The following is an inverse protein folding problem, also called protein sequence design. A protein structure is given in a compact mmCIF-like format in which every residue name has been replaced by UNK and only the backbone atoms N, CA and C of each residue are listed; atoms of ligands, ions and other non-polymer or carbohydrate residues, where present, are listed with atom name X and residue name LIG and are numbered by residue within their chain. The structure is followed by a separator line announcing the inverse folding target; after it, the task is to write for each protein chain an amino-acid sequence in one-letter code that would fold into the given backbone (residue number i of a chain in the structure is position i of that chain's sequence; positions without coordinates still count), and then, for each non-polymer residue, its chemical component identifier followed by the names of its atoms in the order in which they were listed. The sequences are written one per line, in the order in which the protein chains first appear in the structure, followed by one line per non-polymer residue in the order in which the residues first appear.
data_IF_207465031433
#
_entry.id   IF_207465031433
#
_cell.length_a   1.000
_cell.length_b   1.000
_cell.length_c   1.000
_cell.angle_alpha   90.00
_cell.angle_beta   90.00
_cell.angle_gamma   90.00
#
_symmetry.space_group_name_H-M   'P 1'
#
loop_
_entity.id
_entity.type
_entity.pdbx_description
1 polymer ?
#
# COMPACT_ATOMS: atom_id res chain seq x y z
N UNK A 1 41.06 -8.44 34.90
CA UNK A 1 40.63 -10.04 34.75
C UNK A 1 39.81 -9.42 32.64
N UNK A 2 39.99 -10.93 32.37
CA UNK A 2 38.60 -11.17 31.22
C UNK A 2 39.41 -10.89 30.08
N UNK A 3 40.33 -11.62 29.05
CA UNK A 3 40.48 -11.36 27.63
C UNK A 3 39.45 -11.98 26.96
N UNK A 4 39.26 -10.88 25.83
CA UNK A 4 38.52 -11.83 24.67
C UNK A 4 39.59 -11.81 23.60
N UNK A 5 39.66 -12.85 23.82
CA UNK A 5 41.00 -13.80 22.06
C UNK A 5 39.81 -14.03 21.41
N UNK A 6 40.34 -14.15 19.99
CA UNK A 6 39.93 -13.76 18.77
C UNK A 6 40.01 -15.58 18.32
N UNK A 7 38.53 -15.81 17.61
CA UNK A 7 38.63 -17.21 17.10
C UNK A 7 39.60 -17.47 16.23
N UNK A 8 41.05 -17.95 16.18
CA UNK A 8 41.79 -18.55 15.83
C UNK A 8 42.93 -18.58 16.18
N UNK A 9 42.31 -20.39 16.86
CA UNK A 9 43.26 -21.24 17.78
C UNK A 9 42.68 -23.03 17.51
N UNK A 10 42.53 -23.25 16.45
CA UNK A 10 41.80 -25.20 16.39
C UNK A 10 41.97 -25.79 15.66
N UNK A 11 43.31 -25.27 14.06
CA UNK A 11 43.79 -26.11 13.63
C UNK A 11 45.12 -26.07 13.45
N UNK A 12 46.31 -27.16 14.05
CA UNK A 12 47.34 -27.76 14.12
C UNK A 12 47.50 -28.04 12.33
N UNK A 13 48.58 -27.95 11.95
CA UNK A 13 48.88 -28.72 10.55
C UNK A 13 49.04 -30.04 10.85
N UNK A 14 47.63 -30.68 10.00
CA UNK A 14 48.43 -31.86 9.98
C UNK A 14 50.16 -32.81 9.71
N UNK A 15 50.49 -33.21 10.93
CA UNK A 15 51.80 -34.00 10.74
C UNK A 15 51.47 -35.10 9.55
N UNK A 16 52.20 -35.38 8.22
CA UNK A 16 52.24 -36.21 8.46
C UNK A 16 52.81 -37.61 8.41
N UNK A 17 52.33 -38.64 9.02
CA UNK A 17 53.03 -39.76 9.65
C UNK A 17 54.22 -40.44 8.04
N UNK A 18 55.11 -40.46 8.63
CA UNK A 18 56.04 -41.20 8.14
C UNK A 18 55.91 -42.66 7.02
N UNK A 19 55.82 -42.86 5.59
CA UNK A 19 55.72 -43.72 4.97
C UNK A 19 55.87 -45.29 5.84
N UNK A 20 55.15 -45.44 6.41
CA UNK A 20 55.17 -46.89 7.06
C UNK A 20 54.17 -48.05 5.46
N UNK A 21 55.03 -48.71 5.05
CA UNK A 21 55.00 -49.84 3.90
C UNK A 21 54.63 -50.91 5.06
N UNK A 22 53.19 -50.79 5.00
CA UNK A 22 52.70 -52.21 5.63
C UNK A 22 51.76 -53.05 4.65
N UNK A 23 52.19 -54.05 4.54
CA UNK A 23 51.47 -54.56 3.69
C UNK A 23 50.41 -55.16 3.91
N UNK A 24 49.58 -54.30 3.93
CA UNK A 24 48.08 -54.02 4.17
C UNK A 24 47.48 -55.75 4.30
N UNK A 25 47.29 -57.08 5.44
CA UNK A 25 46.72 -58.17 5.21
C UNK A 25 45.30 -58.28 4.31
N UNK A 26 45.49 -59.82 3.91
CA UNK A 26 43.73 -59.81 2.89
C UNK A 26 42.77 -59.42 4.23
N UNK A 27 42.48 -59.89 5.21
CA UNK A 27 41.82 -59.31 6.41
C UNK A 27 40.97 -57.92 6.53
N UNK A 28 42.34 -57.14 6.37
CA UNK A 28 42.38 -55.80 6.30
C UNK A 28 41.67 -54.77 5.52
N UNK A 29 41.83 -55.68 4.51
CA UNK A 29 41.33 -55.59 2.94
C UNK A 29 40.02 -55.29 3.10
N UNK A 30 39.86 -56.61 3.32
CA UNK A 30 38.22 -57.12 3.80
C UNK A 30 37.31 -55.95 4.43
N UNK A 31 37.74 -55.58 5.62
CA UNK A 31 37.52 -54.77 6.73
C UNK A 31 37.24 -53.29 6.12
N UNK A 32 38.25 -52.78 5.24
CA UNK A 32 38.27 -51.75 4.29
C UNK A 32 37.30 -51.85 3.04
N UNK A 33 36.97 -52.73 2.59
CA UNK A 33 35.60 -52.57 1.55
C UNK A 33 35.02 -53.24 2.22
N UNK A 34 34.41 -54.02 2.84
CA UNK A 34 32.75 -53.77 3.95
C UNK A 34 32.45 -52.81 3.96
N UNK A 35 31.03 -52.62 3.53
CA UNK A 35 30.41 -51.40 3.81
C UNK A 35 28.89 -52.02 4.28
N UNK A 36 28.47 -52.52 5.22
CA UNK A 36 27.15 -52.66 5.59
C UNK A 36 25.51 -51.69 4.77
N UNK A 37 25.83 -51.07 4.24
CA UNK A 37 24.75 -50.74 3.58
C UNK A 37 25.06 -51.28 2.29
N UNK A 38 26.01 -51.84 1.32
CA UNK A 38 25.98 -52.23 0.46
C UNK A 38 25.45 -54.11 0.56
N UNK A 39 25.59 -54.72 1.80
CA UNK A 39 25.26 -55.70 1.99
C UNK A 39 23.99 -55.90 2.61
N UNK A 40 23.49 -54.72 3.47
CA UNK A 40 21.96 -54.74 3.54
C UNK A 40 21.10 -54.56 2.09
N UNK A 41 21.41 -53.74 1.20
CA UNK A 41 20.93 -53.63 -0.38
C UNK A 41 20.87 -54.88 -0.80
N UNK A 42 21.98 -55.71 -0.73
CA UNK A 42 22.32 -57.19 -1.64
C UNK A 42 21.16 -58.10 -0.71
N UNK A 43 20.99 -58.05 0.27
CA UNK A 43 20.15 -58.73 1.29
C UNK A 43 18.28 -58.74 0.36
N UNK A 44 17.86 -57.25 0.62
CA UNK A 44 16.85 -56.74 0.15
C UNK A 44 16.11 -57.09 -1.64
N UNK A 45 17.61 -57.24 -2.39
CA UNK A 45 17.51 -57.41 -3.65
C UNK A 45 17.37 -58.64 -3.80
N UNK A 46 18.16 -59.72 -3.02
CA UNK A 46 17.60 -60.80 -3.12
C UNK A 46 16.30 -61.69 -2.50
N UNK A 47 15.68 -61.00 -1.31
CA UNK A 47 14.31 -60.95 -1.11
C UNK A 47 13.65 -60.29 -1.83
N UNK A 48 14.09 -59.60 -2.85
CA UNK A 48 12.83 -59.49 -3.99
C UNK A 48 12.80 -60.04 -4.85
N UNK A 49 14.01 -61.14 -4.98
CA UNK A 49 13.98 -61.75 -6.59
C UNK A 49 13.17 -62.75 -6.07
N UNK A 50 13.59 -63.55 -4.79
CA UNK A 50 12.86 -64.44 -4.20
C UNK A 50 11.53 -64.56 -4.05
N UNK A 51 10.84 -63.45 -3.45
CA UNK A 51 9.35 -62.96 -4.14
C UNK A 51 9.21 -63.38 -5.44
N UNK A 52 9.85 -62.43 -5.90
CA UNK A 52 9.10 -62.42 -7.37
C UNK A 52 9.36 -63.97 -8.16
N UNK A 53 10.25 -64.96 -7.44
CA UNK A 53 9.96 -66.25 -8.41
C UNK A 53 8.84 -66.97 -7.88
N UNK A 54 8.83 -66.91 -6.44
CA UNK A 54 7.39 -67.53 -5.55
C UNK A 54 6.67 -67.27 -6.15
N UNK A 55 6.10 -65.88 -6.55
CA UNK A 55 5.14 -65.55 -7.42
C UNK A 55 5.24 -66.32 -8.52
N UNK A 56 6.25 -65.74 -9.15
CA UNK A 56 5.93 -66.67 -10.58
C UNK A 56 5.83 -68.19 -10.74
N UNK A 57 6.06 -68.70 -10.20
CA UNK A 57 6.21 -70.24 -9.88
C UNK A 57 4.72 -70.57 -9.19
N UNK A 58 4.18 -69.82 -8.38
CA UNK A 58 2.57 -69.89 -7.74
C UNK A 58 1.92 -69.70 -9.22
N UNK A 59 2.45 -68.46 -9.96
CA UNK A 59 1.12 -68.13 -11.16
C UNK A 59 1.12 -69.59 -12.46
N UNK A 60 2.56 -69.76 -12.65
CA UNK A 60 2.85 -71.44 -13.32
C UNK A 60 2.16 -72.75 -13.26
N UNK A 61 1.84 -72.62 -11.17
CA UNK A 61 0.91 -73.60 -11.16
C UNK A 61 -0.71 -73.54 -11.50
N UNK A 62 -0.75 -72.53 -10.92
CA UNK A 62 -2.24 -71.73 -11.03
C UNK A 62 -3.08 -71.65 -12.64
N UNK A 63 -1.63 -71.86 -14.14
CA UNK A 63 -2.17 -71.96 -15.19
C UNK A 63 -2.11 -73.39 -15.94
N UNK A 64 -1.33 -74.09 -15.03
CA UNK A 64 -1.01 -75.27 -15.41
C UNK A 64 -2.47 -76.48 -14.92
N UNK A 65 -2.81 -76.06 -14.03
CA UNK A 65 -4.03 -76.63 -13.07
C UNK A 65 -5.41 -76.02 -13.83
N UNK A 66 -5.51 -74.95 -14.58
CA UNK A 66 -6.39 -74.44 -15.43
C UNK A 66 -7.41 -75.80 -16.14
N UNK A 67 -8.04 -76.27 -15.77
CA UNK A 67 -8.75 -77.11 -16.82
C UNK A 67 -8.84 -75.96 -18.00
N UNK A 68 -8.74 -77.15 -19.16
CA UNK A 68 -8.95 -75.79 -20.80
C UNK A 68 -10.96 -75.42 -20.17
N UNK A 69 -9.95 -74.14 -20.45
CA UNK A 69 -11.62 -73.08 -20.07
C UNK A 69 -12.90 -74.23 -20.90
N UNK A 70 -13.91 -74.12 -20.50
CA UNK A 70 -15.20 -74.40 -21.69
C UNK A 70 -14.97 -73.02 -22.52
N UNK A 71 -15.56 -73.71 -24.13
CA UNK A 71 -15.49 -73.04 -25.07
C UNK A 71 -16.37 -71.70 -24.80
N UNK A 72 -15.50 -70.44 -24.41
CA UNK A 72 -16.27 -69.25 -24.61
C UNK A 72 -17.76 -68.99 -25.17
N UNK A 73 -18.32 -69.11 -25.09
CA UNK A 73 -19.81 -68.95 -25.53
C UNK A 73 -19.72 -67.36 -25.79
N UNK A 74 -19.12 -66.98 -26.73
CA UNK A 74 -18.67 -65.64 -27.01
C UNK A 74 -19.38 -64.77 -26.81
N UNK A 75 -19.46 -64.28 -25.37
CA UNK A 75 -20.12 -62.88 -24.80
C UNK A 75 -19.95 -61.86 -25.80
N UNK A 76 -20.93 -61.53 -26.31
CA UNK A 76 -20.67 -60.25 -27.17
C UNK A 76 -19.97 -59.19 -26.88
N UNK A 77 -18.98 -58.96 -27.81
CA UNK A 77 -17.62 -57.74 -27.58
C UNK A 77 -18.00 -56.51 -26.70
N UNK A 78 -19.62 -56.02 -26.96
CA UNK A 78 -20.42 -54.97 -26.50
C UNK A 78 -20.19 -55.58 -24.78
N UNK A 79 -20.57 -56.51 -24.28
CA UNK A 79 -20.89 -56.97 -22.80
C UNK A 79 -19.42 -56.63 -22.01
N UNK A 80 -18.24 -57.54 -22.83
CA UNK A 80 -17.01 -57.12 -22.03
C UNK A 80 -16.27 -55.69 -22.05
N UNK A 81 -16.72 -54.73 -23.61
CA UNK A 81 -16.62 -53.77 -23.12
C UNK A 81 -16.78 -52.80 -22.18
N UNK A 82 -18.65 -53.02 -21.62
CA UNK A 82 -19.30 -52.55 -20.80
C UNK A 82 -18.52 -52.49 -19.61
N UNK A 83 -18.48 -53.69 -19.06
CA UNK A 83 -17.79 -54.73 -17.81
C UNK A 83 -16.54 -54.00 -17.57
N UNK A 84 -15.77 -53.62 -18.60
CA UNK A 84 -14.55 -53.11 -19.00
C UNK A 84 -14.02 -51.89 -18.12
N UNK A 85 -15.07 -50.58 -19.05
CA UNK A 85 -15.07 -49.44 -18.89
C UNK A 85 -15.87 -49.32 -17.42
N UNK A 86 -16.85 -50.20 -16.68
CA UNK A 86 -17.77 -49.98 -15.36
C UNK A 86 -16.37 -50.08 -14.14
N UNK A 87 -15.67 -50.91 -14.53
CA UNK A 87 -13.98 -51.76 -13.96
C UNK A 87 -13.08 -50.58 -14.17
N UNK A 88 -12.82 -49.74 -14.85
CA UNK A 88 -11.64 -48.95 -15.20
C UNK A 88 -12.60 -47.78 -14.44
N UNK A 89 -13.95 -47.47 -14.36
CA UNK A 89 -14.71 -45.77 -13.95
C UNK A 89 -14.67 -46.42 -12.26
N UNK A 90 -14.87 -47.58 -11.75
CA UNK A 90 -14.79 -48.04 -10.17
C UNK A 90 -13.13 -47.73 -9.81
N UNK A 91 -12.31 -47.93 -10.52
CA UNK A 91 -11.09 -48.17 -10.18
C UNK A 91 -10.39 -46.80 -9.93
N UNK A 92 -10.86 -45.69 -10.94
CA UNK A 92 -10.99 -44.37 -11.46
C UNK A 92 -11.19 -43.77 -9.80
N UNK A 93 -11.99 -43.82 -9.67
CA UNK A 93 -12.90 -42.88 -8.47
C UNK A 93 -11.77 -43.85 -6.85
N UNK A 94 -12.42 -44.71 -6.83
CA UNK A 94 -11.37 -45.37 -5.74
C UNK A 94 -9.88 -44.65 -5.94
N UNK A 95 -9.29 -44.85 -6.77
CA UNK A 95 -7.98 -44.50 -6.65
C UNK A 95 -7.59 -42.38 -6.84
N UNK A 96 -8.97 -41.99 -7.05
CA UNK A 96 -8.95 -39.84 -7.23
C UNK A 96 -9.76 -39.99 -5.88
N UNK A 97 -9.74 -40.81 -4.83
CA UNK A 97 -10.60 -40.46 -3.49
C UNK A 97 -8.93 -40.92 -2.68
N UNK A 98 -8.14 -42.10 -3.41
CA UNK A 98 -6.84 -42.12 -2.16
C UNK A 98 -5.90 -40.61 -2.35
N UNK A 99 -5.96 -40.45 -3.65
CA UNK A 99 -4.78 -39.15 -4.21
C UNK A 99 -5.87 -37.88 -3.55
N UNK A 100 -7.15 -37.80 -3.17
CA UNK A 100 -7.68 -36.63 -3.00
C UNK A 100 -7.16 -37.04 -0.96
N UNK A 101 -7.38 -37.86 -0.64
CA UNK A 101 -7.08 -38.34 1.16
C UNK A 101 -5.74 -37.76 1.60
N UNK A 102 -5.18 -37.31 0.53
CA UNK A 102 -3.51 -36.92 1.00
C UNK A 102 -3.49 -35.64 1.41
N UNK A 103 -2.55 -35.53 2.87
CA UNK A 103 -2.28 -33.83 2.72
C UNK A 103 -1.80 -33.24 2.40
N UNK A 104 -2.10 -32.27 1.88
CA UNK A 104 -1.81 -31.35 1.00
C UNK A 104 -0.91 -30.26 1.63
N UNK A 105 0.11 -29.77 1.45
CA UNK A 105 1.04 -28.93 2.04
C UNK A 105 0.03 -27.68 1.76
N UNK A 106 -0.45 -26.63 3.22
CA UNK A 106 -0.92 -25.75 3.23
C UNK A 106 -0.69 -24.42 2.78
N UNK A 107 -1.07 -23.47 2.11
CA UNK A 107 -0.51 -22.29 1.97
C UNK A 107 0.43 -21.65 2.78
N UNK A 108 1.39 -20.96 2.11
CA UNK A 108 2.37 -20.51 3.15
C UNK A 108 2.08 -19.01 3.92
N UNK A 109 2.08 -18.78 4.91
CA UNK A 109 1.68 -18.05 5.91
C UNK A 109 1.78 -16.54 5.27
N UNK A 110 3.57 -16.77 5.66
CA UNK A 110 4.01 -15.53 4.92
C UNK A 110 3.90 -15.08 3.38
N UNK A 111 3.27 -15.93 2.40
CA UNK A 111 2.35 -15.45 1.30
C UNK A 111 0.66 -14.84 1.67
N UNK A 112 0.47 -15.09 2.56
CA UNK A 112 -1.23 -14.08 2.70
C UNK A 112 -0.22 -13.06 3.31
N UNK A 113 0.26 -12.83 4.23
CA UNK A 113 1.47 -11.73 5.14
C UNK A 113 1.70 -10.52 4.04
N UNK A 114 2.60 -11.57 3.05
CA UNK A 114 2.75 -10.35 1.72
C UNK A 114 1.65 -9.53 0.95
N UNK A 115 0.68 -10.56 0.37
CA UNK A 115 -0.52 -9.85 -0.03
C UNK A 115 -1.22 -9.10 0.89
N UNK A 116 -1.18 -9.23 2.07
CA UNK A 116 -1.95 -8.10 2.99
C UNK A 116 -0.90 -6.55 2.99
N UNK A 117 0.16 -6.62 3.02
CA UNK A 117 1.31 -5.96 2.91
C UNK A 117 1.14 -5.33 1.94
N UNK A 118 0.66 -5.64 1.14
CA UNK A 118 0.74 -4.79 -0.76
C UNK A 118 -0.56 -4.14 -0.92
N UNK A 119 -2.07 -4.57 0.07
CA UNK A 119 -2.67 -3.24 0.64
C UNK A 119 -2.87 -2.21 1.28
N UNK A 120 -3.40 -1.03 1.16
CA UNK A 120 -3.04 -0.10 2.07
C UNK A 120 -4.04 0.22 3.27
N UNK A 121 -3.57 0.08 4.36
CA UNK A 121 -3.77 0.31 5.09
C UNK A 121 -5.29 0.95 5.48
N UNK A 122 -5.59 1.89 5.20
CA UNK A 122 -7.19 2.74 4.93
C UNK A 122 -8.11 2.18 3.97
N UNK A 123 -7.75 1.05 3.51
CA UNK A 123 -8.69 0.31 2.85
C UNK A 123 -9.08 -1.16 3.66
N UNK A 124 -8.12 -1.39 4.57
CA UNK A 124 -8.70 -2.26 5.79
C UNK A 124 -9.26 -1.98 7.08
N UNK A 125 -9.17 -0.66 7.28
CA UNK A 125 -9.64 -0.12 8.53
C UNK A 125 -11.37 -0.19 8.20
N UNK A 126 -12.07 -0.26 9.44
CA UNK A 126 -13.34 -0.43 9.56
C UNK A 126 -13.84 -2.04 9.77
N UNK A 127 -14.79 -1.84 10.82
CA UNK A 127 -15.24 -3.49 11.32
C UNK A 127 -16.19 -4.16 9.62
N UNK A 128 -16.43 -3.63 8.83
CA UNK A 128 -17.02 -4.48 7.62
C UNK A 128 -15.73 -4.62 6.70
N UNK A 129 -15.09 -3.36 6.48
CA UNK A 129 -14.09 -4.16 5.61
C UNK A 129 -12.87 -5.19 6.24
N UNK A 130 -12.36 -5.49 7.47
CA UNK A 130 -12.03 -6.02 8.41
C UNK A 130 -12.32 -7.14 7.67
N UNK A 131 -14.23 -7.72 8.60
CA UNK A 131 -14.73 -9.10 7.85
C UNK A 131 -14.25 -9.33 5.85
N UNK A 132 -14.35 -8.55 5.51
CA UNK A 132 -14.23 -8.69 3.77
C UNK A 132 -13.15 -9.39 3.70
N UNK A 133 -12.35 -8.92 4.34
CA UNK A 133 -10.68 -9.17 3.59
C UNK A 133 -10.16 -10.66 4.58
N UNK A 134 -10.85 -10.73 5.88
CA UNK A 134 -11.17 -12.41 6.33
C UNK A 134 -11.96 -13.04 4.76
N UNK A 135 -13.01 -12.95 4.49
CA UNK A 135 -13.45 -13.62 3.59
C UNK A 135 -12.87 -13.97 2.22
N UNK A 136 -11.86 -13.05 1.80
CA UNK A 136 -11.37 -12.61 0.95
C UNK A 136 -10.28 -13.72 1.15
N UNK A 137 -9.38 -13.81 1.98
CA UNK A 137 -8.47 -14.81 2.40
C UNK A 137 -8.88 -15.83 2.29
N UNK A 138 -9.94 -16.71 3.10
CA UNK A 138 -10.88 -17.82 2.90
C UNK A 138 -11.06 -18.33 1.78
N UNK A 139 -11.24 -17.61 0.49
CA UNK A 139 -11.65 -17.64 -0.49
C UNK A 139 -10.35 -17.99 -1.23
N UNK A 140 -8.68 -17.65 -1.10
CA UNK A 140 -7.74 -17.23 -1.51
C UNK A 140 -7.19 -18.97 -0.85
N UNK A 141 -7.02 -19.25 0.11
CA UNK A 141 -6.87 -20.33 0.61
C UNK A 141 -7.53 -21.73 -0.16
N UNK A 142 -8.90 -21.34 0.12
CA UNK A 142 -9.54 -22.54 -1.07
C UNK A 142 -9.41 -22.39 -2.22
N UNK A 143 -9.36 -21.70 -3.10
CA UNK A 143 -8.56 -22.02 -4.37
C UNK A 143 -7.33 -22.26 -4.34
N UNK A 144 -6.33 -21.95 -3.58
CA UNK A 144 -5.01 -22.53 -3.81
C UNK A 144 -5.08 -24.36 -3.41
N UNK A 145 -5.78 -24.78 -1.99
CA UNK A 145 -5.88 -26.02 -1.95
C UNK A 145 -6.89 -26.70 -3.21
N UNK A 146 -7.96 -26.63 -3.46
CA UNK A 146 -8.51 -27.01 -4.77
C UNK A 146 -7.68 -27.14 -6.15
N UNK A 147 -6.84 -25.76 -6.34
CA UNK A 147 -5.89 -25.82 -6.98
C UNK A 147 -4.74 -26.66 -7.23
N UNK A 148 -4.44 -27.20 -6.08
CA UNK A 148 -3.32 -27.79 -5.44
C UNK A 148 -3.74 -28.98 -5.69
N UNK A 149 -4.91 -29.68 -5.16
CA UNK A 149 -5.22 -31.12 -5.37
C UNK A 149 -5.43 -31.24 -6.53
N UNK A 150 -6.40 -30.84 -7.27
CA UNK A 150 -6.08 -31.14 -8.97
C UNK A 150 -4.80 -31.23 -9.57
N UNK A 151 -3.68 -30.45 -9.04
CA UNK A 151 -2.44 -30.75 -9.94
C UNK A 151 -1.97 -31.93 -9.14
N UNK A 152 -1.87 -32.53 -8.11
CA UNK A 152 -1.75 -33.70 -7.71
C UNK A 152 -2.40 -34.72 -8.38
N UNK A 153 -3.62 -34.46 -8.27
CA UNK A 153 -4.88 -35.65 -9.17
C UNK A 153 -4.52 -35.88 -10.18
N UNK A 154 -4.22 -34.96 -11.10
CA UNK A 154 -3.49 -34.89 -12.39
C UNK A 154 -2.25 -35.64 -13.09
N UNK A 155 -1.39 -35.73 -11.76
CA UNK A 155 -0.23 -36.03 -12.10
C UNK A 155 0.34 -37.45 -11.74
N UNK A 156 -0.46 -37.55 -10.40
CA UNK A 156 -0.82 -39.31 -10.21
C UNK A 156 -1.52 -39.91 -10.64
N UNK A 157 -2.61 -39.86 -11.32
CA UNK A 157 -3.50 -40.46 -11.75
C UNK A 157 -4.19 -40.15 -12.93
N UNK A 158 -3.79 -40.58 -14.54
CA UNK A 158 -4.30 -40.57 -15.78
C UNK A 158 -5.56 -40.40 -15.95
N UNK A 159 -6.37 -39.50 -16.71
CA UNK A 159 -7.67 -39.86 -16.51
C UNK A 159 -8.41 -40.99 -17.66
N UNK A 160 -8.82 -41.80 -17.28
CA UNK A 160 -8.95 -42.27 -18.82
C UNK A 160 -10.59 -41.56 -19.54
N UNK A 161 -10.43 -41.66 -20.80
CA UNK A 161 -11.45 -41.26 -21.70
C UNK A 161 -12.43 -41.87 -22.02
N UNK A 162 -13.67 -41.87 -20.94
CA UNK A 162 -14.81 -42.15 -20.82
C UNK A 162 -15.71 -40.63 -20.71
N UNK A 163 -16.39 -40.91 -21.45
CA UNK A 163 -17.22 -40.01 -21.65
C UNK A 163 -18.79 -39.57 -20.61
N UNK A 164 -18.61 -40.14 -19.83
CA UNK A 164 -19.27 -40.66 -18.02
C UNK A 164 -18.57 -39.91 -17.36
N UNK A 165 -17.47 -39.93 -17.26
CA UNK A 165 -16.42 -39.46 -16.44
C UNK A 165 -16.69 -37.76 -16.77
N UNK A 166 -16.71 -37.31 -17.62
CA UNK A 166 -17.00 -35.94 -18.08
C UNK A 166 -18.06 -35.26 -17.68
N UNK A 167 -19.62 -35.98 -17.54
CA UNK A 167 -20.50 -35.62 -16.46
C UNK A 167 -20.44 -35.53 -15.71
N UNK A 168 -19.36 -36.03 -15.02
CA UNK A 168 -19.26 -36.58 -13.13
C UNK A 168 -18.80 -35.05 -12.88
N UNK A 169 -17.51 -34.46 -13.53
CA UNK A 169 -16.75 -33.74 -13.10
C UNK A 169 -17.17 -32.00 -13.54
N UNK A 170 -17.53 -31.53 -12.48
CA UNK A 170 -17.83 -29.80 -12.58
C UNK A 170 -16.70 -29.25 -12.91
N UNK A 171 -15.63 -30.25 -13.17
CA UNK A 171 -14.30 -29.48 -13.49
C UNK A 171 -13.87 -28.91 -14.77
N UNK A 172 -14.13 -27.67 -14.99
CA UNK A 172 -13.70 -26.29 -16.64
C UNK A 172 -12.18 -26.48 -16.77
N UNK A 173 -12.13 -27.15 -17.35
CA UNK A 173 -10.85 -27.48 -18.54
C UNK A 173 -10.37 -26.69 -17.99
N UNK A 174 -8.44 -26.63 -17.76
CA UNK A 174 -8.09 -25.45 -17.77
C UNK A 174 -7.72 -24.68 -19.29
N UNK A 175 -7.53 -22.85 -18.78
CA UNK A 175 -7.67 -22.32 -20.12
C UNK A 175 -6.39 -22.82 -20.77
N UNK A 176 -6.74 -23.97 -22.03
CA UNK A 176 -5.54 -23.82 -22.03
C UNK A 176 -4.78 -22.76 -23.80
N UNK A 177 -3.56 -22.98 -23.60
CA UNK A 177 -2.55 -21.86 -24.15
C UNK A 177 -3.31 -21.67 -24.99
N UNK A 178 -3.68 -20.55 -25.90
CA UNK A 178 -4.27 -20.66 -27.50
C UNK A 178 -3.46 -20.68 -28.51
N UNK A 179 -4.25 -22.28 -28.94
CA UNK A 179 -3.11 -23.04 -30.00
C UNK A 179 -3.55 -22.72 -31.60
N UNK A 180 -2.71 -21.84 -31.76
CA UNK A 180 -2.74 -21.09 -33.54
C UNK A 180 -2.61 -19.54 -32.96
N UNK A 181 -1.69 -19.52 -31.60
CA UNK A 181 -0.87 -18.33 -32.16
C UNK A 181 -0.29 -17.62 -32.57
N UNK A 182 -0.05 -17.49 -33.89
CA UNK A 182 0.27 -17.32 -34.56
C UNK A 182 1.49 -16.22 -34.13
N UNK A 183 2.47 -15.94 -33.63
CA UNK A 183 3.28 -15.28 -33.42
C UNK A 183 4.38 -14.35 -34.75
N UNK A 184 3.97 -15.20 -35.93
CA UNK A 184 4.32 -14.21 -36.67
C UNK A 184 3.83 -12.76 -37.59
N UNK A 185 3.91 -11.88 -36.43
CA UNK A 185 2.66 -10.87 -36.40
C UNK A 185 2.93 -9.94 -37.71
N UNK A 186 2.34 -9.72 -38.55
CA UNK A 186 1.57 -8.05 -39.25
C UNK A 186 1.84 -7.08 -38.75
N UNK A 187 1.57 -7.45 -37.05
CA UNK A 187 1.50 -6.25 -35.85
C UNK A 187 2.65 -5.68 -35.49
N UNK A 188 3.87 -6.56 -36.06
CA UNK A 188 4.87 -6.36 -35.49
C UNK A 188 5.45 -4.77 -35.83
N UNK A 189 5.38 -4.72 -37.06
CA UNK A 189 6.07 -3.51 -37.81
C UNK A 189 4.88 -2.06 -36.69
N UNK A 190 4.02 -2.42 -36.86
CA UNK A 190 2.84 -1.82 -36.20
C UNK A 190 3.12 -1.05 -35.05
N UNK A 191 3.38 -2.20 -34.04
CA UNK A 191 3.98 -1.86 -32.68
C UNK A 191 5.19 -1.84 -32.28
N UNK A 192 6.26 -1.60 -33.34
CA UNK A 192 7.51 -1.22 -33.17
C UNK A 192 7.12 0.52 -33.26
N UNK A 193 6.82 0.81 -34.46
CA UNK A 193 6.31 1.63 -34.78
C UNK A 193 5.72 3.03 -33.67
N UNK A 194 4.74 2.44 -32.89
CA UNK A 194 4.04 2.63 -32.43
C UNK A 194 4.75 2.89 -31.00
N UNK A 195 5.86 1.64 -30.39
CA UNK A 195 6.92 1.88 -29.41
C UNK A 195 7.60 3.32 -29.82
N UNK A 196 8.31 2.95 -31.12
CA UNK A 196 9.07 4.62 -31.70
C UNK A 196 8.70 5.66 -31.53
N UNK A 197 7.20 5.42 -31.80
CA UNK A 197 6.66 6.71 -31.91
C UNK A 197 6.17 7.26 -30.21
N UNK A 198 6.18 6.58 -29.35
CA UNK A 198 5.95 7.03 -27.95
C UNK A 198 6.97 7.25 -27.08
N UNK A 199 8.11 6.80 -27.35
CA UNK A 199 9.38 6.28 -27.18
C UNK A 199 9.89 8.23 -27.22
N UNK A 200 9.90 8.69 -28.48
CA UNK A 200 10.23 10.14 -29.50
C UNK A 200 9.53 11.42 -28.71
N UNK A 201 8.05 10.78 -28.27
CA UNK A 201 7.26 11.91 -28.06
C UNK A 201 6.85 11.97 -26.73
N UNK A 202 7.31 10.90 -25.72
CA UNK A 202 6.86 10.53 -24.15
C UNK A 202 8.12 10.93 -23.40
N UNK A 203 8.09 12.35 -23.45
CA UNK A 203 9.67 12.55 -22.46
C UNK A 203 9.17 12.37 -21.23
N UNK A 204 8.28 11.89 -20.43
CA UNK A 204 8.45 11.54 -18.60
C UNK A 204 9.02 10.49 -18.75
N UNK A 205 9.52 9.36 -19.67
CA UNK A 205 10.36 8.49 -19.39
C UNK A 205 12.04 8.69 -19.58
N UNK A 206 12.40 10.06 -20.12
CA UNK A 206 13.46 10.53 -19.83
C UNK A 206 14.31 10.48 -18.67
N UNK A 207 15.47 9.98 -18.46
CA UNK A 207 16.31 10.24 -17.61
C UNK A 207 16.07 10.76 -16.79
N UNK A 208 16.29 12.28 -17.25
CA UNK A 208 16.04 13.81 -16.56
C UNK A 208 14.74 14.15 -15.62
N UNK A 209 13.98 13.23 -16.26
CA UNK A 209 12.59 13.63 -15.89
C UNK A 209 12.46 12.61 -14.67
N UNK A 210 12.83 11.53 -14.14
CA UNK A 210 12.92 10.22 -13.32
C UNK A 210 14.08 11.06 -12.16
N UNK A 211 15.09 11.93 -11.77
CA UNK A 211 16.11 13.06 -12.04
C UNK A 211 15.54 14.00 -10.75
N UNK A 212 14.46 14.58 -11.53
CA UNK A 212 13.55 15.96 -10.93
C UNK A 212 12.56 15.33 -10.40
N UNK A 213 11.88 14.32 -10.64
CA UNK A 213 10.83 13.56 -9.87
C UNK A 213 11.52 12.97 -8.40
N UNK A 214 12.83 12.78 -8.09
CA UNK A 214 13.40 12.41 -7.22
C UNK A 214 14.01 13.29 -6.35
N UNK A 215 14.06 15.05 -7.07
CA UNK A 215 14.61 15.87 -6.34
C UNK A 215 13.14 16.15 -5.40
N UNK A 216 11.92 16.39 -6.32
CA UNK A 216 10.42 17.06 -5.19
C UNK A 216 10.39 15.61 -4.28
N UNK A 217 10.81 14.45 -4.80
CA UNK A 217 10.07 13.15 -3.66
C UNK A 217 11.26 13.94 -2.45
N UNK A 218 11.94 13.63 -2.50
CA UNK A 218 13.33 13.91 -1.67
C UNK A 218 13.19 15.48 -0.59
N UNK A 219 12.78 16.28 -1.08
CA UNK A 219 12.43 17.81 -1.24
C UNK A 219 11.27 17.97 -0.07
N UNK A 220 9.91 17.22 -0.90
CA UNK A 220 8.90 17.32 -0.25
C UNK A 220 8.34 16.38 0.83
N UNK A 221 9.12 15.01 0.61
CA UNK A 221 8.54 14.04 1.62
C UNK A 221 7.74 14.00 2.99
N UNK A 222 8.35 15.09 3.82
CA UNK A 222 8.46 15.57 4.92
C UNK A 222 8.21 16.85 5.40
N UNK A 223 8.10 17.83 3.81
CA UNK A 223 7.94 19.56 4.52
C UNK A 223 6.45 19.81 4.26
N UNK A 224 5.89 20.58 4.61
CA UNK A 224 4.69 21.57 4.74
C UNK A 224 5.41 22.65 4.55
N UNK A 225 4.34 23.60 3.62
CA UNK A 225 4.48 24.96 3.68
C UNK A 225 4.07 25.77 4.70
N UNK A 226 3.09 25.25 5.75
CA UNK A 226 2.61 25.40 7.43
C UNK A 226 2.37 24.40 7.80
N UNK A 227 3.07 24.58 8.81
CA UNK A 227 2.49 23.87 10.26
C UNK A 227 2.09 23.79 11.56
N UNK A 228 1.06 24.15 11.90
CA UNK A 228 -0.05 24.88 13.22
C UNK A 228 0.08 23.81 14.06
N UNK A 229 0.53 22.27 13.78
CA UNK A 229 0.21 21.15 15.09
C UNK A 229 0.80 21.52 16.08
N UNK A 230 2.00 22.59 16.32
CA UNK A 230 2.37 22.67 17.63
C UNK A 230 2.12 23.95 18.29
N UNK A 231 0.95 24.80 17.72
CA UNK A 231 0.59 26.00 18.33
C UNK A 231 0.07 26.08 19.86
N UNK A 232 -0.64 24.76 19.91
CA UNK A 232 -0.69 24.93 21.38
C UNK A 232 -0.13 24.65 22.31
N UNK A 233 1.38 24.55 21.91
CA UNK A 233 2.60 24.79 22.71
C UNK A 233 2.74 25.82 23.44
N UNK A 234 2.30 26.84 22.39
CA UNK A 234 2.78 28.34 22.16
C UNK A 234 1.69 28.95 23.16
N UNK A 235 0.21 28.37 23.81
CA UNK A 235 -0.45 29.12 24.55
C UNK A 235 -1.40 29.82 23.82
N UNK A 236 -2.32 30.24 24.11
CA UNK A 236 -3.09 31.22 23.26
C UNK A 236 -2.37 32.30 22.33
N UNK A 237 -2.96 32.49 20.97
CA UNK A 237 -3.13 33.30 20.05
C UNK A 237 -3.65 34.42 19.86
N UNK A 238 -3.31 35.47 19.59
CA UNK A 238 -4.02 36.73 19.10
C UNK A 238 -4.33 36.74 17.28
N UNK A 239 -5.55 36.56 16.44
CA UNK A 239 -5.92 36.60 15.40
C UNK A 239 -4.90 37.51 14.70
N UNK A 240 -4.57 38.54 15.19
CA UNK A 240 -3.15 39.63 13.96
C UNK A 240 -2.36 38.51 14.18
N UNK A 241 -1.79 38.27 14.77
CA UNK A 241 -0.17 37.31 15.35
C UNK A 241 -0.01 35.89 14.42
N UNK A 242 -1.34 35.70 14.61
CA UNK A 242 -1.84 34.26 13.67
C UNK A 242 -1.51 34.36 12.23
N UNK A 243 -2.31 35.39 11.72
CA UNK A 243 -2.42 36.07 10.20
C UNK A 243 -0.73 36.08 10.05
N UNK A 244 0.08 37.12 10.50
CA UNK A 244 1.43 37.04 10.74
C UNK A 244 2.05 36.03 10.42
N UNK A 245 2.21 35.39 11.26
CA UNK A 245 3.10 34.00 11.44
C UNK A 245 2.35 33.18 10.19
N UNK A 246 1.38 33.42 9.91
CA UNK A 246 1.10 31.96 8.56
C UNK A 246 2.03 32.45 7.40
N UNK A 247 1.39 34.29 7.02
CA UNK A 247 2.50 34.61 6.34
C UNK A 247 4.25 34.45 6.13
N UNK A 248 4.23 34.37 7.16
CA UNK A 248 5.78 34.55 7.51
C UNK A 248 6.26 33.25 7.42
N UNK A 249 5.82 31.74 7.75
CA UNK A 249 5.86 30.53 6.83
C UNK A 249 5.76 30.49 5.86
N UNK A 250 4.67 30.97 5.13
CA UNK A 250 4.78 30.85 3.46
C UNK A 250 5.81 31.38 2.97
N UNK A 251 6.41 32.68 3.66
CA UNK A 251 7.57 33.05 2.58
C UNK A 251 8.72 32.38 3.11
N UNK A 252 9.00 32.54 4.04
CA UNK A 252 10.15 31.65 4.73
C UNK A 252 10.03 30.27 4.33
N UNK A 253 9.04 28.90 3.66
CA UNK A 253 8.96 28.01 2.99
C UNK A 253 9.50 28.68 1.45
N UNK A 254 8.75 29.43 1.12
CA UNK A 254 9.08 29.84 -0.39
C UNK A 254 10.66 29.58 -0.90
N UNK A 255 11.15 30.80 0.54
CA UNK A 255 12.79 31.05 0.06
C UNK A 255 13.28 29.60 0.55
N UNK A 256 13.14 29.00 0.70
CA UNK A 256 13.84 27.05 1.54
C UNK A 256 13.52 26.74 0.50
N UNK A 257 12.54 27.04 -0.70
CA UNK A 257 11.65 25.89 -1.92
C UNK A 257 12.95 26.66 -2.90
N UNK A 258 12.86 27.58 -3.26
CA UNK A 258 13.80 28.37 -4.06
C UNK A 258 15.63 28.21 -4.10
N UNK A 259 15.96 28.05 -2.44
CA UNK A 259 17.24 28.18 -2.21
C UNK A 259 17.70 26.78 -2.61
N UNK A 260 17.11 25.46 -1.96
CA UNK A 260 17.24 24.24 -1.97
C UNK A 260 16.80 23.67 -3.28
N UNK A 261 15.70 22.98 -3.38
CA UNK A 261 15.28 22.05 -4.63
C UNK A 261 15.13 23.13 -5.62
N UNK A 262 14.63 24.26 -5.67
CA UNK A 262 14.74 24.78 -7.33
C UNK A 262 16.03 25.26 -7.86
N UNK A 263 17.01 25.36 -6.77
CA UNK A 263 18.39 25.43 -7.16
C UNK A 263 18.76 24.58 -7.78
N UNK A 264 18.46 22.66 -7.11
CA UNK A 264 18.88 21.53 -7.84
C UNK A 264 18.06 21.26 -8.75
N UNK A 265 17.38 22.13 -9.25
CA UNK A 265 16.55 21.84 -10.81
C UNK A 265 16.76 22.60 -11.78
N UNK A 266 17.72 24.26 -11.42
CA UNK A 266 18.00 24.61 -11.99
C UNK A 266 19.67 24.30 -12.71
N UNK A 267 20.13 23.35 -11.41
CA UNK A 267 21.64 22.93 -11.61
C UNK A 267 21.59 21.66 -13.01
N UNK A 268 20.78 20.95 -12.23
CA UNK A 268 20.43 19.53 -13.40
C UNK A 268 20.59 20.18 -15.26
N UNK A 269 19.41 21.25 -15.30
CA UNK A 269 19.84 21.78 -16.47
C UNK A 269 20.52 22.38 -16.88
N UNK A 270 21.56 22.73 -16.25
CA UNK A 270 22.96 23.62 -16.53
C UNK A 270 23.62 22.61 -17.01
N UNK A 271 23.56 21.10 -17.23
CA UNK A 271 24.64 19.89 -17.27
C UNK A 271 24.12 19.49 -18.66
N UNK A 272 25.06 19.75 -19.63
CA UNK A 272 24.68 18.99 -21.39
C UNK A 272 24.12 17.71 -21.31
N UNK A 273 24.08 16.86 -20.23
CA UNK A 273 23.35 15.64 -20.18
C UNK A 273 22.24 15.41 -19.82
N UNK A 274 21.57 17.07 -19.15
CA UNK A 274 20.33 16.78 -18.88
C UNK A 274 19.50 16.71 -20.27
N UNK A 275 19.97 17.37 -21.11
CA UNK A 275 19.53 17.21 -22.47
C UNK A 275 19.70 16.22 -23.86
N UNK A 276 20.52 14.91 -23.31
CA UNK A 276 21.14 14.02 -24.26
C UNK A 276 19.78 13.15 -24.96
N UNK A 277 20.06 13.45 -26.42
CA UNK A 277 19.04 12.57 -26.96
C UNK A 277 18.07 13.11 -27.17
N UNK A 278 17.54 15.18 -26.36
CA UNK A 278 16.49 15.69 -27.44
C UNK A 278 17.08 16.42 -28.38
N UNK A 279 15.99 16.65 -29.12
CA UNK A 279 16.34 17.17 -30.88
C UNK A 279 16.18 18.87 -30.28
N UNK A 280 16.23 19.69 -31.18
CA UNK A 280 16.27 21.07 -31.14
C UNK A 280 14.93 21.61 -31.42
N UNK A 281 14.57 20.77 -32.33
CA UNK A 281 12.85 21.00 -32.45
C UNK A 281 12.19 20.64 -31.50
N UNK A 282 12.43 19.65 -30.70
CA UNK A 282 11.41 18.95 -29.30
C UNK A 282 11.96 19.91 -28.11
N UNK A 283 12.88 20.55 -27.77
CA UNK A 283 13.32 21.49 -26.95
C UNK A 283 12.19 22.05 -26.30
N UNK A 284 11.19 22.61 -27.05
CA UNK A 284 10.05 23.20 -26.13
C UNK A 284 9.14 22.48 -25.27
N UNK A 285 8.89 21.63 -26.22
CA UNK A 285 8.04 19.89 -25.59
C UNK A 285 8.86 19.27 -24.44
N UNK A 286 9.54 19.39 -24.67
CA UNK A 286 10.26 18.54 -23.41
C UNK A 286 10.62 19.90 -22.39
N UNK A 287 10.63 21.01 -22.51
CA UNK A 287 10.82 22.04 -21.02
C UNK A 287 9.18 22.09 -20.67
N UNK A 288 8.02 22.05 -21.32
CA UNK A 288 6.80 22.12 -21.52
C UNK A 288 6.12 20.83 -20.23
N UNK A 289 6.96 19.66 -20.74
CA UNK A 289 6.68 18.64 -19.81
C UNK A 289 7.54 18.81 -18.37
N UNK A 290 9.18 18.83 -18.48
CA UNK A 290 9.19 19.44 -17.23
C UNK A 290 8.45 20.62 -16.14
N UNK A 291 7.69 21.61 -17.03
CA UNK A 291 6.75 23.14 -16.72
C UNK A 291 5.58 21.66 -16.05
N UNK A 292 5.45 20.96 -16.35
CA UNK A 292 3.82 20.20 -15.96
C UNK A 292 4.28 19.28 -14.40
N UNK A 293 5.69 18.80 -14.89
CA UNK A 293 6.36 18.03 -13.71
C UNK A 293 6.40 18.53 -12.57
N UNK A 294 6.68 19.84 -12.50
CA UNK A 294 7.18 20.88 -11.26
C UNK A 294 6.18 21.64 -10.65
N UNK A 295 5.22 21.75 -11.44
CA UNK A 295 3.56 22.19 -11.48
C UNK A 295 3.35 21.00 -10.92
N UNK A 296 2.88 20.26 -10.80
CA UNK A 296 2.07 18.73 -10.37
C UNK A 296 2.46 18.84 -8.89
N UNK A 297 4.04 18.98 -8.62
CA UNK A 297 4.93 18.52 -7.45
C UNK A 297 4.20 19.84 -6.57
N UNK A 298 5.09 20.55 -6.76
CA UNK A 298 4.52 21.75 -6.21
C UNK A 298 2.65 22.10 -5.92
N UNK A 299 1.82 21.80 -6.58
CA UNK A 299 0.34 21.58 -6.49
C UNK A 299 0.18 20.56 -5.33
N UNK A 300 0.70 19.33 -5.55
CA UNK A 300 0.78 18.06 -4.35
C UNK A 300 1.34 18.74 -3.43
N UNK A 301 2.16 19.88 -2.75
CA UNK A 301 2.66 20.24 -1.81
C UNK A 301 1.76 21.34 -1.11
N UNK A 302 1.24 21.86 -2.13
CA UNK A 302 0.04 22.80 -1.55
C UNK A 302 -1.10 22.57 -0.60
N UNK A 303 -1.71 21.28 -1.52
CA UNK A 303 -2.92 20.60 -1.34
C UNK A 303 -2.50 19.79 -0.25
N UNK A 304 -1.56 18.94 -0.15
CA UNK A 304 -1.21 18.28 1.26
C UNK A 304 -1.71 19.25 2.67
N UNK A 305 -0.86 20.31 2.38
CA UNK A 305 -0.38 21.15 3.08
C UNK A 305 -1.95 21.46 3.60
N UNK A 306 -2.55 22.05 2.79
CA UNK A 306 -4.02 22.45 3.41
C UNK A 306 -4.81 21.49 3.89
N UNK A 307 -5.17 20.03 3.26
CA UNK A 307 -5.54 19.04 3.90
C UNK A 307 -5.11 18.76 5.14
N UNK A 308 -3.47 18.98 5.83
CA UNK A 308 -3.04 19.12 6.99
C UNK A 308 -3.29 19.94 7.59
N UNK A 309 -3.86 21.26 7.32
CA UNK A 309 -4.12 22.16 7.99
C UNK A 309 -5.42 21.67 8.80
N UNK A 310 -6.59 21.61 7.48
CA UNK A 310 -8.01 21.71 7.81
C UNK A 310 -7.91 20.07 9.33
N UNK A 311 -7.30 19.07 8.76
CA UNK A 311 -7.15 18.04 10.15
C UNK A 311 -6.99 18.83 11.27
N UNK A 312 -6.25 19.71 11.46
CA UNK A 312 -6.10 20.18 12.90
C UNK A 312 -7.64 20.66 13.49
N UNK A 313 -8.33 21.00 12.81
CA UNK A 313 -9.97 21.05 13.36
C UNK A 313 -10.87 19.73 13.11
N UNK A 314 -10.29 19.20 13.14
CA UNK A 314 -11.02 17.53 12.76
C UNK A 314 -11.74 17.56 14.32
N UNK A 315 -13.02 17.13 14.51
CA UNK A 315 -13.75 16.95 16.04
C UNK A 315 -13.25 16.11 16.73
N UNK A 316 -13.09 14.89 15.90
CA UNK A 316 -12.46 13.74 16.29
C UNK A 316 -11.05 14.02 17.19
N UNK A 317 -10.08 14.98 17.14
CA UNK A 317 -9.12 15.15 17.38
C UNK A 317 -8.61 16.28 17.78
N UNK A 318 -8.93 16.68 19.35
CA UNK A 318 -8.70 18.23 19.90
C UNK A 318 -8.14 18.15 20.04
N UNK A 319 -6.48 16.84 20.42
CA UNK A 319 -5.21 17.57 20.66
C UNK A 319 -4.18 18.94 20.19
N UNK A 320 -4.52 18.87 18.87
CA UNK A 320 -3.71 19.84 18.06
C UNK A 320 -4.40 21.27 17.92
N UNK A 321 -5.70 21.40 18.34
CA UNK A 321 -6.39 22.30 17.66
C UNK A 321 -6.18 23.68 18.53
N UNK A 322 -5.29 25.42 17.59
CA UNK A 322 -4.79 26.03 18.15
C UNK A 322 -6.30 26.51 18.70
N UNK A 323 -5.86 27.38 19.86
CA UNK A 323 -6.19 28.44 21.09
C UNK A 323 -6.41 29.64 21.01
N UNK A 324 -7.62 30.22 20.49
CA UNK A 324 -6.88 31.79 20.25
C UNK A 324 -7.69 32.89 21.74
N UNK A 325 -7.01 33.32 21.85
CA UNK A 325 -7.26 34.54 22.77
C UNK A 325 -8.08 35.10 22.32
N UNK A 326 -9.55 35.25 23.48
CA UNK A 326 -10.88 36.19 22.80
C UNK A 326 -11.01 37.12 24.16
N UNK A 327 -11.10 37.95 23.66
CA UNK A 327 -11.38 39.27 25.31
C UNK A 327 -12.68 39.15 25.29
N UNK A 328 -13.51 39.95 26.43
CA UNK A 328 -15.60 40.02 26.66
C UNK A 328 -15.00 41.40 27.04
N UNK A 329 -15.48 42.52 26.01
CA UNK A 329 -15.10 43.65 25.99
C UNK A 329 -16.39 44.49 25.96
N UNK A 330 -16.38 45.62 27.10
CA UNK A 330 -17.82 46.58 26.89
C UNK A 330 -17.99 48.04 25.82
N UNK A 331 -18.55 48.03 25.23
CA UNK A 331 -18.44 49.01 24.38
C UNK A 331 -19.77 49.42 23.69
N UNK A 332 -19.85 50.76 23.38
CA UNK A 332 -21.43 51.10 23.08
C UNK A 332 -22.47 50.89 24.03
N UNK A 333 -22.81 50.01 25.36
CA UNK A 333 -23.43 49.49 25.99
C UNK A 333 -23.98 48.37 25.62
N UNK A 334 -23.11 47.48 24.93
CA UNK A 334 -22.69 46.18 24.31
C UNK A 334 -21.92 45.80 24.87
N UNK A 335 -22.33 44.05 25.58
CA UNK A 335 -21.20 43.18 26.04
C UNK A 335 -20.72 42.54 24.86
N UNK A 336 -19.44 41.97 24.12
CA UNK A 336 -19.06 41.80 22.47
C UNK A 336 -17.75 41.19 23.02
N UNK A 337 -17.51 39.75 22.07
CA UNK A 337 -16.13 39.46 22.03
C UNK A 337 -15.40 40.50 21.05
N UNK A 338 -14.17 40.38 21.93
CA UNK A 338 -12.87 40.81 21.20
C UNK A 338 -12.00 39.75 20.89
N UNK A 339 -11.19 39.27 19.75
CA UNK A 339 -11.67 39.66 18.46
C UNK A 339 -12.98 39.31 18.10
N UNK A 340 -14.04 39.86 17.24
CA UNK A 340 -15.33 39.34 16.82
C UNK A 340 -15.31 37.61 15.94
N UNK A 341 -16.29 36.92 16.59
CA UNK A 341 -16.36 35.95 16.05
C UNK A 341 -15.84 35.92 14.07
N UNK A 342 -16.54 36.99 13.63
CA UNK A 342 -16.26 36.96 11.59
C UNK A 342 -14.40 36.78 11.93
N UNK A 343 -13.76 38.16 12.91
CA UNK A 343 -12.54 38.21 12.65
C UNK A 343 -11.61 36.77 12.96
N UNK A 344 -12.15 36.27 13.85
CA UNK A 344 -11.98 34.67 13.86
C UNK A 344 -11.75 33.88 12.52
N UNK A 345 -12.81 33.79 12.27
CA UNK A 345 -13.49 33.08 10.67
C UNK A 345 -12.38 33.00 9.76
N UNK A 346 -12.25 34.65 9.80
CA UNK A 346 -11.39 35.29 8.52
C UNK A 346 -10.22 34.96 8.99
N UNK A 347 -9.49 35.19 10.36
CA UNK A 347 -8.05 34.96 10.27
C UNK A 347 -7.84 33.04 10.46
N UNK A 348 -8.62 32.37 10.33
CA UNK A 348 -8.58 30.70 10.45
C UNK A 348 -8.36 30.17 8.31
N UNK A 349 -9.30 31.01 7.88
CA UNK A 349 -9.09 30.83 6.44
C UNK A 349 -8.37 31.96 5.67
N UNK A 350 -7.95 32.88 5.99
CA UNK A 350 -6.56 33.69 5.28
C UNK A 350 -5.06 32.72 5.62
N UNK A 351 -5.07 32.16 6.55
CA UNK A 351 -4.21 30.54 6.57
C UNK A 351 -4.27 29.67 5.32
N UNK A 352 -5.45 29.57 4.31
CA UNK A 352 -5.32 28.87 3.36
C UNK A 352 -5.32 29.85 1.90
N UNK A 353 -5.63 30.86 2.09
CA UNK A 353 -5.65 32.03 1.46
C UNK A 353 -3.80 32.63 1.09
N UNK A 354 -3.31 32.53 2.34
CA UNK A 354 -1.48 32.34 2.32
C UNK A 354 -1.08 31.18 1.40
N UNK A 355 -1.51 29.99 1.44
CA UNK A 355 -0.78 28.84 0.98
C UNK A 355 -1.50 29.00 -0.17
N UNK A 356 -2.53 29.09 -0.92
CA UNK A 356 -2.88 29.50 -1.91
C UNK A 356 -1.90 30.21 -2.88
N UNK A 357 -1.51 31.63 -2.30
CA UNK A 357 -1.04 32.74 -3.00
C UNK A 357 0.81 32.07 -2.73
N UNK A 358 0.81 30.72 -2.26
CA UNK A 358 2.72 30.63 -2.11
C UNK A 358 3.10 30.38 -3.37
N UNK A 359 4.48 30.18 -3.27
CA UNK A 359 4.83 30.25 -4.85
C UNK A 359 4.31 29.97 -5.99
N UNK A 360 3.66 31.21 -6.73
CA UNK A 360 2.73 31.46 -7.56
C UNK A 360 3.64 32.04 -8.67
N UNK A 361 5.21 32.81 -8.30
CA UNK A 361 5.72 33.75 -9.40
C UNK A 361 7.08 32.57 -9.31
N UNK A 362 7.04 31.30 -9.53
CA UNK A 362 8.28 30.58 -9.61
C UNK A 362 8.52 30.44 -11.26
N UNK A 363 9.15 30.66 -12.11
CA UNK A 363 9.70 30.98 -13.67
C UNK A 363 10.26 29.16 -13.65
N UNK A 364 9.22 28.97 -15.03
CA UNK A 364 9.61 27.35 -16.18
C UNK A 364 11.30 27.70 -16.28
N UNK A 365 11.51 26.20 -16.13
CA UNK A 365 13.28 26.10 -16.63
C UNK A 365 13.76 26.61 -17.91
N UNK A 366 12.57 27.14 -19.19
CA UNK A 366 12.32 27.52 -19.96
C UNK A 366 13.17 29.06 -20.04
N UNK A 367 12.36 29.73 -19.39
CA UNK A 367 12.02 31.05 -19.14
C UNK A 367 13.52 31.26 -18.50
N UNK A 368 14.01 30.74 -17.69
CA UNK A 368 14.75 31.34 -16.86
C UNK A 368 16.05 30.60 -17.77
N UNK A 369 16.39 29.48 -18.61
CA UNK A 369 17.06 29.32 -19.86
C UNK A 369 17.45 30.54 -20.86
N UNK A 370 16.15 31.27 -21.33
CA UNK A 370 16.51 31.72 -22.07
C UNK A 370 15.93 33.24 -22.23
N UNK A 371 16.04 33.65 -21.09
CA UNK A 371 15.90 35.09 -20.47
C UNK A 371 14.42 35.18 -20.32
N UNK A 372 13.30 34.59 -20.34
CA UNK A 372 12.06 34.81 -20.64
C UNK A 372 11.61 35.05 -19.00
N UNK A 373 10.01 34.93 -19.37
CA UNK A 373 9.09 35.62 -18.01
C UNK A 373 7.78 34.12 -17.13
N UNK A 374 8.14 33.21 -18.19
CA UNK A 374 6.80 32.60 -17.98
C UNK A 374 7.12 31.80 -16.44
N UNK A 375 5.87 31.91 -15.81
CA UNK A 375 5.85 31.19 -14.76
C UNK A 375 5.11 29.41 -14.73
N UNK A 376 5.40 28.89 -13.53
CA UNK A 376 5.07 27.50 -13.47
C UNK A 376 3.40 27.70 -12.98
N UNK A 377 2.42 27.16 -13.92
CA UNK A 377 1.20 26.83 -12.82
C UNK A 377 1.29 26.11 -11.60
N UNK A 378 1.37 26.76 -10.39
CA UNK A 378 1.24 26.21 -9.09
C UNK A 378 -0.13 26.58 -8.23
N UNK A 379 -1.32 27.05 -8.72
CA UNK A 379 -2.61 27.34 -8.96
C UNK A 379 -2.75 26.28 -7.68
N UNK A 380 -3.52 26.91 -6.24
CA UNK A 380 -4.49 25.69 -5.70
C UNK A 380 -5.86 25.03 -6.22
N UNK A 381 -5.18 23.91 -6.51
CA UNK A 381 -6.65 23.52 -7.22
C UNK A 381 -8.34 24.45 -6.43
N UNK A 382 -8.86 25.22 -7.34
CA UNK A 382 -10.53 25.80 -6.75
C UNK A 382 -11.51 25.04 -5.68
N UNK A 383 -11.45 24.03 -6.26
CA UNK A 383 -12.43 22.76 -5.50
C UNK A 383 -11.83 22.07 -4.28
N UNK A 384 -9.92 22.44 -3.97
CA UNK A 384 -9.31 21.85 -2.51
C UNK A 384 -9.82 23.60 -2.26
N UNK A 385 -9.38 24.40 -2.32
CA UNK A 385 -9.28 25.42 -1.69
C UNK A 385 -10.98 25.56 -1.17
N UNK A 386 -11.91 26.01 -1.73
CA UNK A 386 -13.20 25.62 -1.57
C UNK A 386 -14.00 24.46 -0.65
N UNK A 387 -13.35 22.97 -0.68
CA UNK A 387 -13.51 22.55 0.07
C UNK A 387 -13.19 22.80 1.63
N UNK A 388 -11.81 23.35 1.42
CA UNK A 388 -10.90 23.34 2.67
C UNK A 388 -11.63 24.34 3.77
N UNK A 389 -11.81 25.45 2.65
CA UNK A 389 -13.01 26.86 3.91
C UNK A 389 -14.23 26.30 4.03
N UNK A 390 -14.85 25.77 3.47
CA UNK A 390 -15.90 25.11 3.62
C UNK A 390 -16.08 24.46 5.16
N UNK A 391 -15.13 23.41 5.23
CA UNK A 391 -15.02 22.53 6.20
C UNK A 391 -14.64 23.42 7.63
N UNK A 392 -13.44 24.17 7.50
CA UNK A 392 -13.51 25.02 8.32
C UNK A 392 -14.57 25.83 8.93
N UNK A 393 -14.80 26.60 8.17
CA UNK A 393 -16.46 27.35 8.63
C UNK A 393 -17.15 26.41 9.37
N UNK A 394 -17.46 25.00 9.05
CA UNK A 394 -18.47 24.27 9.88
C UNK A 394 -17.88 23.71 10.76
N UNK A 395 -16.37 23.11 11.05
CA UNK A 395 -15.66 23.31 12.04
C UNK A 395 -15.60 24.26 12.99
N UNK A 396 -15.49 25.34 12.48
CA UNK A 396 -15.46 26.77 13.56
C UNK A 396 -16.59 27.25 14.44
N UNK A 397 -17.96 27.27 13.66
CA UNK A 397 -19.24 27.09 14.03
C UNK A 397 -19.12 26.08 15.28
N UNK A 398 -19.18 25.06 14.90
CA UNK A 398 -19.27 24.12 16.05
C UNK A 398 -18.34 24.22 17.40
N UNK A 399 -17.53 24.69 17.41
CA UNK A 399 -16.14 24.97 18.45
C UNK A 399 -16.50 26.42 18.93
N UNK A 400 -17.36 26.92 18.12
CA UNK A 400 -17.92 28.74 19.16
C UNK A 400 -19.45 28.43 19.58
N UNK A 401 -19.91 27.59 18.96
CA UNK A 401 -21.38 27.24 20.20
C UNK A 401 -21.51 27.45 21.23
N UNK A 402 -20.36 26.31 22.15
CA UNK A 402 -20.10 26.55 23.59
C UNK A 402 -19.93 28.28 23.99
N UNK A 403 -19.27 28.69 23.38
CA UNK A 403 -18.86 29.90 24.12
C UNK A 403 -20.00 30.77 23.83
N UNK A 404 -20.50 30.63 22.58
CA UNK A 404 -21.63 31.60 21.97
C UNK A 404 -23.08 31.31 23.56
N UNK A 405 -22.97 29.71 23.42
CA UNK A 405 -24.38 30.04 24.77
C UNK A 405 -23.99 30.11 25.76
N UNK A 406 -22.62 30.02 26.63
CA UNK A 406 -22.33 30.84 27.39
C UNK A 406 -22.54 32.39 27.86
N UNK A 407 -21.89 32.44 26.61
CA UNK A 407 -22.36 34.22 26.45
C UNK A 407 -23.64 34.45 26.39
N UNK A 408 -24.59 34.13 25.86
CA UNK A 408 -26.04 34.29 25.98
C UNK A 408 -26.48 34.28 27.28
N UNK A 409 -26.10 33.06 28.65
CA UNK A 409 -26.58 33.15 29.54
C UNK A 409 -25.73 34.26 30.51
N UNK A 410 -24.91 35.06 30.01
CA UNK A 410 -24.27 36.58 30.61
C UNK A 410 -25.36 37.47 30.54
N UNK A 411 -25.20 37.41 29.01
CA UNK A 411 -26.52 38.87 28.85
C UNK A 411 -27.99 38.52 28.91
N UNK A 412 -28.31 37.16 29.47
CA UNK A 412 -29.98 36.89 30.26
C UNK A 412 -29.67 37.58 31.98
N UNK A 413 -28.52 37.03 32.29
CA UNK A 413 -28.65 37.04 34.01
C UNK A 413 -28.68 38.91 34.05
N UNK A 414 -27.66 39.64 33.37
CA UNK A 414 -26.74 41.05 33.84
C UNK A 414 -27.16 42.04 32.30
N UNK A 415 -27.63 41.55 31.59
CA UNK A 415 -28.03 42.41 30.97
C UNK A 415 -28.55 43.87 30.95
N UNK A 416 -29.94 43.99 32.24
CA UNK A 416 -30.41 44.76 32.91
C UNK A 416 -29.52 45.99 33.43
N UNK A 417 -28.16 45.35 33.51
CA UNK A 417 -27.62 46.35 34.13
C UNK A 417 -26.99 47.18 33.14
N UNK A 418 -27.48 46.87 31.75
CA UNK A 418 -26.43 47.30 30.57
C UNK A 418 -27.17 48.03 29.53
N UNK A 419 -28.80 47.84 29.45
CA UNK A 419 -29.62 48.40 28.89
C UNK A 419 -30.05 49.52 28.90
N UNK A 420 -29.56 49.56 30.40
CA UNK A 420 -30.43 51.50 30.77
C UNK A 420 -31.98 50.50 31.47
N UNK A 421 -32.08 50.16 31.81
CA UNK A 421 -33.07 49.13 32.60
C UNK A 421 -32.81 49.58 34.41
N UNK A 422 -31.76 49.14 34.55
CA UNK A 422 -31.22 49.57 35.79
C UNK A 422 -31.45 51.09 36.21
N UNK A 423 -30.94 51.97 35.38
CA UNK A 423 -31.01 53.37 35.54
C UNK A 423 -32.74 54.05 35.36
N UNK A 424 -33.71 52.90 34.63
CA UNK A 424 -34.85 53.35 34.89
C UNK A 424 -35.55 53.41 36.10
N UNK A 425 -35.29 51.46 36.45
CA UNK A 425 -35.64 51.41 38.05
C UNK A 425 -35.29 52.27 39.08
N UNK A 426 -33.70 52.90 39.07
CA UNK A 426 -33.55 53.94 39.76
C UNK A 426 -34.51 55.35 40.14
N UNK A 427 -34.36 55.64 38.67
CA UNK A 427 -35.12 56.94 38.05
C UNK A 427 -36.84 56.71 39.04
N UNK A 428 -37.23 55.60 38.69
CA UNK A 428 -38.85 55.36 38.99
C UNK A 428 -38.70 55.19 40.80
N UNK A 429 -37.93 54.29 40.99
CA UNK A 429 -37.33 54.34 42.68
C UNK A 429 -37.31 55.81 43.38
N UNK A 430 -36.95 56.89 42.65
CA UNK A 430 -36.49 57.94 43.28
C UNK A 430 -37.89 59.12 43.10
N UNK A 431 -38.89 59.06 42.20
CA UNK A 431 -39.97 59.69 42.08
C UNK A 431 -40.45 59.08 42.91
N UNK A 432 -40.63 58.08 43.52
CA UNK A 432 -41.66 57.54 44.50
C UNK A 432 -41.72 57.98 46.04
N UNK A 433 -40.36 58.30 46.04
CA UNK A 433 -40.35 59.22 47.19
C UNK A 433 -40.64 58.14 48.65
N UNK A 434 -39.55 56.74 48.38
CA UNK A 434 -40.14 55.64 49.41
C UNK A 434 -39.56 56.15 50.84
N UNK A 435 -40.02 55.27 51.67
CA UNK A 435 -39.59 56.31 53.05
C UNK A 435 -38.18 55.22 53.63
N UNK A 436 -37.62 55.70 54.51
CA UNK A 436 -36.32 55.54 55.01
C UNK A 436 -36.16 54.18 55.61
N UNK A 437 -37.34 53.16 55.98
CA UNK A 437 -36.89 51.95 55.94
C UNK A 437 -37.24 50.54 54.63
N UNK A 438 -37.38 51.80 54.03
CA UNK A 438 -37.21 50.88 52.21
C UNK A 438 -35.75 51.25 51.57
N UNK A 439 -34.82 51.67 52.20
CA UNK A 439 -33.60 51.45 51.69
C UNK A 439 -32.84 50.65 52.41
N UNK A 440 -33.18 49.97 53.36
CA UNK A 440 -32.55 49.07 53.75
C UNK A 440 -32.66 47.69 53.64
#
# INVERSE_FOLDING_TARGET
TSSKRTLRTLFRPAALPPPVISETSPSQKKLLAYRRDRKQQEIINQLLIDRALEVYYITMEETDERDAAPPITELHSTVRKYFFIKSCLLNYLFLKKCVQSNPMIPIQQQWLRSMLAMVPQSLMEGRERGQLTEELLKEIVKDYETSMQRCVLRRALIKPDIKELDKLEDEAPLPSLPLGLDFSSTWHDSYIKAKKRITSTLYILHPTMKTLLDFGYTAFFNFLVVDFSRCRLKGPIDCKSFKTDASLRCSKAEDKIMSTWYQRVFGLFTQSEALDGVKLDQFESFCNCVAVLLSNQLKELLQRTTEVFVKLFDPEDRSCLPIFKMDLTFDENRMEFYPSLQDLEEAILFVVDCIGQTLQNIQTVHALLTGGTATLDTELPAHTAQWAKSTLKKSIRINLEGPKEHFKGYVESYGWLVDGTAEERIKRFVAEQPSFDEYT
#
